data_IF_617303984551
#
_entry.id   IF_617303984551
#
_cell.length_a   1.000
_cell.length_b   1.000
_cell.length_c   1.000
_cell.angle_alpha   90.00
_cell.angle_beta   90.00
_cell.angle_gamma   90.00
#
_symmetry.space_group_name_H-M   'P 1'
#
loop_
_entity.id
_entity.type
_entity.pdbx_description
1 polymer ?
#
# COMPACT_ATOMS: atom_id res chain seq x y z
N UNK A 1 8.87 11.25 4.97
CA UNK A 1 7.95 10.80 5.70
C UNK A 1 6.61 10.84 4.37
N UNK A 2 5.89 11.69 4.39
CA UNK A 2 4.71 12.12 3.69
C UNK A 2 5.28 12.13 2.03
N UNK A 3 6.43 12.85 1.70
CA UNK A 3 6.39 12.26 0.40
C UNK A 3 6.55 10.98 -0.43
N UNK A 4 7.20 10.15 0.64
CA UNK A 4 7.19 8.75 -0.13
C UNK A 4 5.58 8.14 -0.30
N UNK A 5 5.15 8.58 0.56
CA UNK A 5 3.05 8.30 1.05
C UNK A 5 2.62 8.55 -0.60
N UNK A 6 3.02 9.44 -1.01
CA UNK A 6 2.36 10.47 -2.28
C UNK A 6 2.93 9.75 -3.32
N UNK A 7 4.20 9.67 -3.45
CA UNK A 7 4.56 9.30 -4.32
C UNK A 7 4.27 7.65 -4.83
N UNK A 8 4.10 6.96 -3.52
CA UNK A 8 3.26 5.67 -4.16
C UNK A 8 1.98 5.51 -4.22
N UNK A 9 0.86 6.66 -3.98
CA UNK A 9 0.02 6.90 -4.79
C UNK A 9 0.15 7.47 -6.31
N UNK A 10 0.95 8.26 -6.34
CA UNK A 10 1.25 9.07 -7.58
C UNK A 10 1.61 7.37 -9.05
N UNK A 11 2.59 6.19 -8.26
CA UNK A 11 2.91 4.88 -8.94
C UNK A 11 1.40 4.35 -9.10
N UNK A 12 0.77 4.07 -8.17
CA UNK A 12 -0.53 3.33 -7.63
C UNK A 12 -1.68 4.06 -9.26
N UNK A 13 -1.65 5.47 -9.28
CA UNK A 13 -2.59 5.68 -10.05
C UNK A 13 -1.83 5.84 -11.95
N UNK A 14 -1.07 5.90 -11.82
CA UNK A 14 0.11 6.22 -13.17
C UNK A 14 0.25 4.04 -13.86
N UNK A 15 0.23 3.64 -13.11
CA UNK A 15 0.41 1.80 -13.65
C UNK A 15 1.41 1.47 -14.52
N UNK A 16 2.28 2.60 -13.55
CA UNK A 16 4.03 2.21 -14.32
C UNK A 16 4.50 0.73 -14.25
N UNK A 17 4.55 0.21 -15.24
CA UNK A 17 4.94 -1.27 -15.59
C UNK A 17 5.98 -1.69 -14.64
N UNK A 18 7.14 -0.94 -14.69
CA UNK A 18 7.99 -1.10 -13.60
C UNK A 18 7.59 -1.69 -12.17
N UNK A 19 6.61 -1.01 -11.48
CA UNK A 19 6.43 -1.17 -10.27
C UNK A 19 5.40 -2.47 -10.05
N UNK A 20 5.11 -3.22 -11.22
CA UNK A 20 3.92 -4.02 -10.98
C UNK A 20 4.37 -5.17 -10.38
N UNK A 21 5.17 -5.95 -11.07
CA UNK A 21 6.25 -7.14 -10.71
C UNK A 21 6.71 -6.70 -8.64
N UNK A 22 6.95 -5.80 -8.57
CA UNK A 22 7.76 -5.68 -7.11
C UNK A 22 6.59 -5.73 -6.54
N UNK A 23 5.48 -5.00 -7.20
CA UNK A 23 4.36 -4.82 -6.21
C UNK A 23 3.63 -6.15 -5.96
N UNK A 24 3.62 -6.89 -6.90
CA UNK A 24 2.76 -8.34 -6.52
C UNK A 24 3.70 -9.39 -5.43
N UNK A 25 4.75 -9.10 -5.74
CA UNK A 25 5.96 -9.97 -4.99
C UNK A 25 5.79 -9.86 -3.71
N UNK A 26 5.88 -8.19 -3.07
CA UNK A 26 5.28 -7.48 -2.17
C UNK A 26 4.03 -8.25 -1.55
N UNK A 27 3.27 -7.79 -2.23
CA UNK A 27 1.89 -8.12 -1.93
C UNK A 27 1.65 -9.82 -1.32
N UNK A 28 2.23 -10.52 -2.22
CA UNK A 28 2.84 -11.83 -1.91
C UNK A 28 3.33 -12.34 -0.51
N UNK A 29 4.28 -11.02 0.46
CA UNK A 29 4.93 -11.22 1.39
C UNK A 29 3.62 -10.88 2.21
N UNK A 30 3.50 -9.55 1.93
CA UNK A 30 2.39 -9.14 2.87
C UNK A 30 0.82 -10.41 2.86
N UNK A 31 0.65 -11.06 2.11
CA UNK A 31 -0.31 -12.10 2.29
C UNK A 31 -0.52 -12.80 3.33
N UNK A 32 0.70 -13.33 3.02
CA UNK A 32 1.14 -14.06 4.57
C UNK A 32 1.27 -13.35 5.89
N UNK A 33 1.82 -12.07 5.97
CA UNK A 33 2.25 -11.53 6.73
C UNK A 33 1.05 -11.60 8.09
N UNK A 34 1.49 -11.95 9.27
CA UNK A 34 0.93 -11.80 10.82
C UNK A 34 -0.39 -10.27 11.34
N UNK A 35 0.60 -9.17 10.57
CA UNK A 35 0.29 -8.18 10.57
C UNK A 35 -0.71 -7.62 9.75
N UNK A 36 -1.05 -8.13 8.54
CA UNK A 36 -2.13 -7.82 7.69
C UNK A 36 -3.11 -8.26 8.18
N UNK A 37 -4.04 -6.94 8.15
CA UNK A 37 -5.88 -7.05 8.67
C UNK A 37 -6.57 -6.56 7.32
N UNK A 38 -7.98 -6.86 7.27
CA UNK A 38 -8.85 -6.53 6.89
C UNK A 38 -9.67 -5.53 7.40
N UNK A 39 -9.92 -4.52 6.78
CA UNK A 39 -10.62 -3.58 7.44
C UNK A 39 -11.21 -1.95 6.87
N UNK A 40 -11.94 -1.03 7.62
CA UNK A 40 -12.06 0.09 6.53
C UNK A 40 -10.24 0.97 6.81
N UNK A 41 -10.63 1.59 5.10
CA UNK A 41 -9.83 2.67 4.95
C UNK A 41 -10.21 3.91 3.96
N UNK A 42 -9.71 5.04 4.08
CA UNK A 42 -9.86 6.02 3.52
C UNK A 42 -8.89 6.16 2.15
N UNK A 43 -9.77 6.09 0.86
CA UNK A 43 -8.96 6.43 0.33
C UNK A 43 -10.35 7.80 -0.71
N UNK A 44 -9.02 8.53 -1.22
CA UNK A 44 -9.15 9.38 -2.19
C UNK A 44 -9.87 9.07 -3.86
N UNK A 45 -11.55 9.27 -4.20
CA UNK A 45 -11.77 8.90 -4.89
C UNK A 45 -12.49 9.45 -5.85
N UNK A 46 -12.32 10.24 -7.01
CA UNK A 46 -12.56 11.39 -7.51
C UNK A 46 -12.67 12.92 -7.16
N UNK A 47 -11.48 13.38 -5.94
CA UNK A 47 -11.45 14.19 -5.17
C UNK A 47 -12.29 14.15 -4.30
N UNK A 48 -12.67 13.08 -3.43
CA UNK A 48 -13.43 12.86 -2.67
C UNK A 48 -12.84 11.88 -1.57
N UNK A 49 -12.87 11.84 -0.25
CA UNK A 49 -12.05 11.25 0.54
C UNK A 49 -13.87 9.47 0.97
N UNK A 50 -13.24 9.00 0.94
CA UNK A 50 -14.32 7.66 0.49
C UNK A 50 -13.78 6.72 1.85
N UNK A 51 -14.68 5.76 2.75
CA UNK A 51 -14.04 4.53 3.25
C UNK A 51 -14.58 3.57 2.34
N UNK A 52 -13.40 2.55 2.51
CA UNK A 52 -13.51 1.62 1.39
C UNK A 52 -12.94 0.25 2.44
N UNK A 53 -13.86 -0.97 1.95
CA UNK A 53 -12.49 -2.10 2.56
C UNK A 53 -11.71 -2.39 1.88
N UNK A 54 -10.61 -2.95 2.76
CA UNK A 54 -9.21 -3.40 1.90
C UNK A 54 -8.29 -3.58 3.36
N UNK A 55 -7.26 -4.18 2.59
CA UNK A 55 -5.78 -4.63 3.60
C UNK A 55 -5.14 -3.52 3.77
N UNK A 56 -4.64 -3.59 5.16
CA UNK A 56 -3.49 -2.64 6.00
C UNK A 56 -3.09 -3.19 6.87
N UNK A 57 -1.45 -2.22 6.70
CA UNK A 57 -0.45 -3.30 7.94
C UNK A 57 -0.78 -2.51 9.45
N UNK A 58 -0.95 -3.57 10.17
CA UNK A 58 -1.69 -3.18 11.61
C UNK A 58 -0.25 -2.65 12.14
N UNK A 59 1.06 -2.64 11.52
CA UNK A 59 2.26 -1.57 12.36
C UNK A 59 1.72 -0.43 11.85
N UNK A 60 2.41 -0.39 10.76
CA UNK A 60 2.19 1.43 10.06
C UNK A 60 1.20 1.82 9.67
N UNK A 61 -0.07 0.71 10.06
CA UNK A 61 -1.59 1.46 9.57
C UNK A 61 -1.74 1.96 8.31
N UNK A 62 -0.64 1.19 7.13
CA UNK A 62 -1.21 2.04 5.76
C UNK A 62 -1.82 0.72 5.10
N UNK A 63 -2.72 1.18 3.97
CA UNK A 63 -3.10 0.80 3.39
C UNK A 63 -2.06 -0.19 2.33
N UNK A 64 -2.38 -1.48 2.53
CA UNK A 64 -1.12 -2.33 1.35
C UNK A 64 -1.47 -2.33 0.11
N UNK A 65 -2.27 -1.86 -0.47
CA UNK A 65 -2.69 -1.92 -1.85
C UNK A 65 -1.48 -0.23 -2.46
N UNK A 66 -1.34 0.47 -1.84
CA UNK A 66 -0.58 1.95 -1.88
C UNK A 66 0.49 1.62 -1.05
N UNK A 67 1.23 0.69 -0.17
CA UNK A 67 2.12 0.47 0.70
C UNK A 67 3.12 -0.23 -0.22
N UNK A 68 2.89 -1.54 -0.50
CA UNK A 68 3.60 -1.79 -1.30
C UNK A 68 3.98 -1.64 -2.66
N UNK A 69 3.65 -0.55 -3.61
CA UNK A 69 3.55 0.33 -4.78
C UNK A 69 4.85 1.88 -4.19
N UNK A 70 4.53 1.60 -3.17
CA UNK A 70 5.60 3.10 -2.66
C UNK A 70 6.96 2.73 -2.62
N UNK A 71 7.80 3.91 -2.37
CA UNK A 71 9.01 3.57 -1.89
C UNK A 71 9.77 3.22 -0.91
N UNK A 72 8.95 3.68 -0.43
CA UNK A 72 9.28 2.96 1.49
C UNK A 72 9.18 1.76 1.82
N UNK A 73 9.78 1.29 3.22
CA UNK A 73 10.17 -0.28 3.51
C UNK A 73 9.29 -0.31 4.61
N UNK A 74 9.31 -1.57 4.78
CA UNK A 74 8.60 -2.53 5.50
C UNK A 74 8.80 -2.41 7.06
N UNK A 75 8.76 -1.99 7.95
CA UNK A 75 8.75 -1.69 9.22
C UNK A 75 9.29 -3.19 9.74
N UNK A 76 9.40 -4.09 9.18
CA UNK A 76 9.63 -5.23 9.92
C UNK A 76 10.90 -5.84 8.97
N UNK A 77 11.44 -5.07 8.27
CA UNK A 77 12.09 -5.19 6.73
C UNK A 77 12.02 -6.86 5.86
N UNK A 78 11.09 -7.23 5.75
CA UNK A 78 10.23 -8.66 5.27
C UNK A 78 10.50 -8.11 3.35
N UNK A 79 10.52 -7.22 3.17
CA UNK A 79 10.73 -6.57 1.72
C UNK A 79 10.77 -4.91 1.89
#
# INVERSE_FOLDING_TARGET
>A
MVQHILSGWKNYLAKSEVTNTVAQQRAALCASCPHARQGKLLAFINDSLKEIEGAYCNICKCPLSAKVRSTDICPIHKW
#
